data_IF_449781561341
#
_entry.id   IF_449781561341
#
_cell.length_a   1.000
_cell.length_b   1.000
_cell.length_c   1.000
_cell.angle_alpha   90.00
_cell.angle_beta   90.00
_cell.angle_gamma   90.00
#
_symmetry.space_group_name_H-M   'P 1'
#
loop_
_entity.id
_entity.type
_entity.pdbx_description
1 polymer ?
#
# COMPACT_ATOMS: atom_id res chain seq x y z
N UNK A 1 10.43 2.55 -14.07
CA UNK A 1 11.81 2.54 -14.61
C UNK A 1 12.58 2.17 -16.30
N UNK A 2 12.63 3.76 -16.80
CA UNK A 2 12.77 3.20 -18.28
C UNK A 2 14.41 2.65 -18.33
N UNK A 3 14.21 1.53 -18.84
CA UNK A 3 15.99 1.47 -19.43
C UNK A 3 15.74 1.36 -20.78
N UNK A 4 16.78 1.47 -21.27
CA UNK A 4 17.51 1.38 -22.74
C UNK A 4 18.25 0.70 -23.76
N UNK A 5 18.14 -0.73 -24.03
CA UNK A 5 18.74 -2.14 -24.62
C UNK A 5 19.41 -1.44 -26.00
N UNK A 6 20.39 -1.21 -25.82
CA UNK A 6 21.60 -0.78 -27.20
C UNK A 6 22.14 -2.07 -27.53
N UNK A 7 22.29 -2.62 -28.50
CA UNK A 7 22.96 -3.78 -28.93
C UNK A 7 24.47 -3.25 -29.35
N UNK A 8 25.66 -3.88 -28.65
CA UNK A 8 26.67 -3.72 -29.03
C UNK A 8 27.53 -5.06 -29.44
N UNK A 9 29.02 -4.94 -29.16
CA UNK A 9 29.68 -5.98 -30.32
C UNK A 9 30.07 -6.49 -29.20
N UNK A 10 30.96 -7.99 -29.19
CA UNK A 10 31.45 -8.63 -28.52
C UNK A 10 32.69 -7.91 -28.07
N UNK A 11 33.54 -7.32 -28.46
CA UNK A 11 34.42 -6.29 -28.18
C UNK A 11 33.81 -5.20 -26.81
N UNK A 12 32.82 -5.01 -26.55
CA UNK A 12 32.19 -4.70 -25.45
C UNK A 12 31.73 -5.37 -24.32
N UNK A 13 32.11 -6.59 -24.27
CA UNK A 13 31.23 -7.50 -23.07
C UNK A 13 31.60 -7.42 -22.49
N UNK A 14 32.63 -6.74 -21.74
CA UNK A 14 33.06 -6.64 -20.16
C UNK A 14 32.99 -4.99 -19.84
N UNK A 15 31.84 -4.11 -20.49
CA UNK A 15 32.09 -2.90 -20.17
C UNK A 15 30.62 -2.94 -19.34
N UNK A 16 30.61 -2.08 -18.37
CA UNK A 16 29.34 -1.97 -17.25
C UNK A 16 28.12 -2.10 -18.03
N UNK A 17 27.26 -3.00 -17.49
CA UNK A 17 25.65 -2.72 -17.85
C UNK A 17 25.62 -3.42 -19.33
N UNK A 18 26.79 -4.22 -19.78
CA UNK A 18 26.47 -5.67 -20.92
C UNK A 18 26.61 -6.12 -20.20
N UNK A 19 24.94 -6.96 -21.27
CA UNK A 19 24.01 -8.35 -20.59
C UNK A 19 24.26 -9.07 -21.81
N UNK A 20 25.26 -10.46 -21.60
CA UNK A 20 25.37 -11.38 -22.60
C UNK A 20 23.55 -12.53 -22.50
N UNK A 21 22.84 -12.20 -23.77
CA UNK A 21 22.22 -13.11 -23.94
C UNK A 21 22.21 -14.36 -24.97
N UNK A 22 21.88 -15.25 -24.65
CA UNK A 22 21.81 -16.26 -25.42
C UNK A 22 20.21 -16.81 -25.66
N UNK A 23 20.46 -16.88 -27.35
CA UNK A 23 18.95 -17.07 -27.86
C UNK A 23 19.15 -18.69 -28.58
N UNK A 24 18.24 -19.41 -29.17
CA UNK A 24 18.19 -20.26 -29.87
C UNK A 24 17.70 -20.07 -31.11
N UNK A 25 18.42 -20.04 -32.03
CA UNK A 25 18.05 -19.78 -33.64
C UNK A 25 17.70 -21.32 -34.31
N UNK A 26 15.90 -21.34 -34.49
CA UNK A 26 16.33 -22.63 -35.01
C UNK A 26 17.26 -22.71 -36.50
N UNK A 27 17.49 -24.02 -37.08
CA UNK A 27 18.62 -24.59 -37.87
C UNK A 27 19.88 -23.39 -37.55
N UNK A 28 20.24 -23.10 -36.62
CA UNK A 28 21.21 -22.42 -36.57
C UNK A 28 22.25 -22.75 -35.16
N UNK A 29 21.61 -22.71 -34.42
CA UNK A 29 22.24 -23.28 -32.85
C UNK A 29 21.57 -22.22 -31.85
N UNK A 30 22.21 -22.10 -30.55
CA UNK A 30 23.05 -20.98 -29.72
C UNK A 30 23.44 -20.09 -30.22
N UNK A 31 22.75 -18.62 -30.38
CA UNK A 31 23.44 -17.45 -30.70
C UNK A 31 23.52 -16.31 -29.43
N UNK A 32 25.27 -15.84 -28.97
CA UNK A 32 25.30 -14.91 -28.20
C UNK A 32 25.24 -13.44 -28.56
N UNK A 33 24.20 -12.76 -28.03
CA UNK A 33 24.06 -11.23 -28.53
C UNK A 33 24.26 -10.26 -27.25
N UNK A 34 24.87 -9.52 -27.23
CA UNK A 34 25.33 -8.06 -26.05
C UNK A 34 24.44 -7.17 -26.04
N UNK A 35 23.81 -6.87 -25.51
CA UNK A 35 22.87 -5.47 -25.35
C UNK A 35 23.67 -5.26 -23.86
N UNK A 36 23.61 -3.16 -24.17
CA UNK A 36 24.30 -2.37 -23.11
C UNK A 36 22.78 -2.06 -22.62
N UNK A 37 22.31 -2.41 -21.06
CA UNK A 37 21.00 -1.56 -20.57
C UNK A 37 21.69 -0.13 -20.08
N UNK A 38 20.90 0.67 -20.23
CA UNK A 38 21.24 1.98 -20.10
C UNK A 38 20.16 2.50 -19.07
N UNK A 39 20.29 3.25 -17.76
CA UNK A 39 19.32 3.95 -17.27
C UNK A 39 18.81 5.46 -18.31
N UNK A 40 17.39 5.45 -17.93
CA UNK A 40 17.17 6.55 -19.15
C UNK A 40 16.23 7.58 -18.52
N UNK A 41 16.71 9.38 -18.72
CA UNK A 41 15.96 10.32 -18.30
C UNK A 41 14.84 10.02 -18.83
N UNK A 42 13.68 10.00 -17.70
CA UNK A 42 12.10 9.74 -18.69
C UNK A 42 11.66 11.48 -18.99
N UNK A 43 12.23 12.54 -18.48
CA UNK A 43 11.88 13.91 -19.04
C UNK A 43 12.45 13.91 -20.65
N UNK A 44 13.55 13.43 -20.95
CA UNK A 44 14.59 13.34 -22.29
C UNK A 44 14.93 12.05 -23.08
N UNK A 45 14.50 11.31 -22.28
CA UNK A 45 14.50 9.86 -23.00
C UNK A 45 15.70 9.47 -23.62
N UNK A 46 16.65 10.48 -23.15
CA UNK A 46 18.39 9.80 -22.83
C UNK A 46 19.24 9.04 -21.85
N UNK A 47 19.31 8.10 -22.11
CA UNK A 47 20.65 7.56 -21.22
C UNK A 47 21.73 8.50 -21.01
N UNK A 48 22.05 8.75 -19.57
CA UNK A 48 22.81 9.59 -18.93
C UNK A 48 23.01 8.73 -17.60
N UNK A 49 24.54 9.39 -17.19
CA UNK A 49 25.02 9.16 -15.76
C UNK A 49 24.72 9.46 -15.10
N UNK A 50 24.17 8.61 -13.97
CA UNK A 50 23.98 10.11 -12.37
C UNK A 50 22.22 9.96 -12.38
N UNK A 51 21.44 8.72 -13.29
CA UNK A 51 20.30 9.29 -12.81
C UNK A 51 19.71 8.85 -11.85
N UNK A 52 19.28 9.26 -11.10
CA UNK A 52 18.08 9.05 -9.82
C UNK A 52 16.94 8.48 -9.80
N UNK A 53 16.02 7.98 -9.40
CA UNK A 53 14.56 7.79 -8.91
C UNK A 53 14.00 8.98 -8.00
N UNK A 54 13.53 9.54 -8.50
CA UNK A 54 12.81 10.85 -7.22
C UNK A 54 10.92 10.24 -7.68
N UNK A 55 10.75 10.28 -6.56
CA UNK A 55 9.78 10.30 -5.51
C UNK A 55 8.95 11.52 -4.92
N UNK A 56 7.37 11.97 -6.07
CA UNK A 56 6.66 12.71 -5.65
C UNK A 56 5.55 12.69 -5.31
N UNK A 57 5.15 13.59 -3.97
CA UNK A 57 3.40 13.50 -4.04
C UNK A 57 2.87 14.72 -5.07
N UNK A 58 1.91 14.52 -5.81
CA UNK A 58 1.26 15.00 -6.82
C UNK A 58 -0.17 15.58 -6.62
N UNK A 59 -0.72 16.70 -6.20
CA UNK A 59 -1.71 17.25 -6.50
C UNK A 59 -2.05 16.84 -7.59
N UNK A 60 -3.14 16.32 -8.60
CA UNK A 60 -4.12 16.16 -9.48
C UNK A 60 -5.54 16.29 -9.22
N UNK A 61 -6.54 17.08 -9.73
CA UNK A 61 -7.54 17.52 -10.28
C UNK A 61 -8.18 16.13 -10.35
N UNK A 62 -9.36 15.87 -9.70
CA UNK A 62 -10.14 14.46 -10.16
C UNK A 62 -11.29 15.16 -9.68
N UNK A 63 -12.49 14.01 -10.39
CA UNK A 63 -13.63 14.31 -10.66
C UNK A 63 -14.98 13.26 -10.15
N UNK A 64 -15.64 13.44 -8.81
CA UNK A 64 -16.52 12.88 -8.52
C UNK A 64 -17.96 13.05 -8.72
N UNK A 65 -18.94 12.00 -8.83
CA UNK A 65 -20.23 12.13 -9.38
C UNK A 65 -20.84 12.39 -7.90
N UNK A 66 -21.54 13.09 -7.25
CA UNK A 66 -22.27 13.22 -5.81
C UNK A 66 -23.89 13.44 -6.38
N UNK A 67 -24.39 12.95 -5.14
CA UNK A 67 -26.42 13.14 -5.00
C UNK A 67 -26.72 14.64 -4.82
N UNK A 68 -27.12 15.24 -5.10
CA UNK A 68 -27.17 16.49 -4.76
C UNK A 68 -28.37 16.60 -3.48
N UNK A 69 -27.82 16.76 -2.82
CA UNK A 69 -28.99 16.84 -1.44
C UNK A 69 -29.72 17.92 -1.24
N UNK A 70 -31.36 18.18 -1.11
CA UNK A 70 -31.73 18.77 -1.12
C UNK A 70 -32.11 19.69 0.14
N UNK A 71 -32.86 20.36 0.69
CA UNK A 71 -32.93 21.38 2.08
C UNK A 71 -33.54 20.07 2.81
N UNK A 72 -33.89 19.49 2.82
CA UNK A 72 -34.54 18.05 3.63
C UNK A 72 -33.58 16.82 4.24
N UNK A 73 -32.31 17.01 3.58
CA UNK A 73 -31.22 16.33 3.52
C UNK A 73 -31.77 14.96 2.66
N UNK A 74 -32.59 14.58 1.69
CA UNK A 74 -32.84 13.65 0.93
C UNK A 74 -32.12 14.51 -1.11
N UNK A 75 -31.75 12.99 -1.56
CA UNK A 75 -31.05 13.22 -2.79
C UNK A 75 -32.56 13.60 -3.86
N UNK A 76 -32.30 15.05 -4.25
CA UNK A 76 -33.21 15.31 -5.55
C UNK A 76 -33.33 14.68 -6.39
N UNK A 77 -34.56 14.72 -7.04
CA UNK A 77 -34.99 13.23 -7.93
C UNK A 77 -35.18 14.23 -9.06
N UNK A 78 -35.06 13.72 -10.13
CA UNK A 78 -35.05 13.93 -11.74
C UNK A 78 -36.18 13.46 -12.05
N UNK A 79 -37.17 13.68 -12.97
CA UNK A 79 -38.25 13.74 -13.71
C UNK A 79 -38.75 11.98 -13.45
N UNK A 80 -37.66 10.87 -13.52
CA UNK A 80 -37.69 9.94 -14.22
C UNK A 80 -38.08 9.27 -12.30
N UNK A 81 -37.34 10.04 -11.70
CA UNK A 81 -37.45 8.98 -10.23
C UNK A 81 -35.66 8.85 -9.20
N UNK A 82 -34.80 8.78 -10.81
CA UNK A 82 -33.55 8.76 -10.32
C UNK A 82 -32.96 10.08 -9.56
N UNK A 83 -31.97 9.69 -9.07
CA UNK A 83 -31.08 10.66 -8.12
C UNK A 83 -30.80 11.39 -9.24
N UNK A 84 -30.78 13.04 -8.50
CA UNK A 84 -30.07 13.81 -9.32
C UNK A 84 -28.57 13.89 -8.93
N UNK A 85 -27.83 14.03 -9.78
CA UNK A 85 -26.07 14.24 -9.60
C UNK A 85 -25.73 15.18 -10.20
N UNK A 86 -24.68 15.70 -9.78
CA UNK A 86 -23.76 16.93 -9.92
C UNK A 86 -22.21 15.86 -9.95
N UNK A 87 -21.58 16.84 -10.58
CA UNK A 87 -19.74 16.87 -10.76
C UNK A 87 -18.89 17.15 -9.37
N UNK A 88 -18.33 16.98 -8.73
CA UNK A 88 -17.47 17.87 -7.85
C UNK A 88 -16.05 17.28 -8.16
N UNK A 89 -14.88 18.80 -8.35
CA UNK A 89 -13.92 18.88 -8.48
C UNK A 89 -13.58 18.97 -7.22
N UNK A 90 -12.31 17.50 -6.92
CA UNK A 90 -11.41 17.65 -5.88
C UNK A 90 -10.03 17.59 -6.17
N UNK A 91 -8.61 17.72 -4.95
CA UNK A 91 -7.55 17.77 -4.85
C UNK A 91 -7.26 16.47 -4.38
N UNK A 92 -6.98 15.13 -5.50
CA UNK A 92 -6.03 13.98 -4.94
C UNK A 92 -4.75 13.69 -5.41
N UNK A 93 -4.36 13.75 -4.23
CA UNK A 93 -2.92 13.29 -4.19
C UNK A 93 -2.56 12.02 -4.63
N UNK A 94 -1.19 12.06 -5.99
CA UNK A 94 -0.93 10.61 -6.23
C UNK A 94 0.61 10.77 -5.89
N UNK A 95 1.13 9.86 -5.58
CA UNK A 95 2.45 8.84 -5.30
C UNK A 95 2.87 8.73 -6.82
N UNK A 96 4.16 9.71 -7.24
CA UNK A 96 4.58 9.07 -9.02
C UNK A 96 6.07 8.90 -8.42
N UNK A 97 6.83 8.52 -8.80
CA UNK A 97 8.04 8.14 -9.73
C UNK A 97 8.64 8.63 -10.89
N UNK A 98 10.10 9.31 -11.05
CA UNK A 98 10.99 9.47 -12.39
C UNK A 98 12.00 9.24 -11.68
N UNK A 99 12.34 8.54 -12.52
CA UNK A 99 13.90 8.87 -13.18
C UNK A 99 14.17 9.49 -14.05
N UNK A 100 15.21 10.78 -13.10
CA UNK A 100 15.81 12.02 -14.13
C UNK A 100 17.29 11.54 -13.75
N UNK A 101 18.16 12.40 -14.66
CA UNK A 101 19.46 12.64 -14.60
C UNK A 101 19.60 14.31 -14.14
N UNK A 102 20.76 14.49 -14.12
CA UNK A 102 21.19 15.58 -12.94
C UNK A 102 20.82 17.50 -13.13
N UNK A 103 20.46 17.20 -14.51
CA UNK A 103 20.32 18.26 -15.77
C UNK A 103 18.47 18.61 -15.20
N UNK A 104 17.88 17.26 -15.58
CA UNK A 104 16.31 17.34 -14.99
C UNK A 104 16.03 17.17 -13.72
N UNK A 105 16.76 17.21 -13.07
CA UNK A 105 16.50 17.04 -11.50
C UNK A 105 17.01 18.74 -10.98
N UNK A 106 17.98 19.16 -11.70
CA UNK A 106 18.17 20.40 -11.13
C UNK A 106 16.98 21.44 -11.68
N UNK A 107 16.64 21.38 -12.86
CA UNK A 107 14.96 22.09 -13.22
C UNK A 107 13.82 21.67 -12.67
N UNK A 108 13.43 20.64 -11.77
CA UNK A 108 12.94 20.29 -11.15
C UNK A 108 12.75 20.95 -9.69
N UNK A 109 14.03 20.37 -9.18
CA UNK A 109 14.02 21.34 -7.60
C UNK A 109 14.24 23.02 -7.44
N UNK A 110 14.52 23.56 -8.87
CA UNK A 110 13.98 24.55 -9.17
C UNK A 110 12.57 25.44 -9.35
N UNK A 111 12.33 24.39 -9.61
CA UNK A 111 10.58 24.70 -10.73
C UNK A 111 9.99 24.63 -9.14
N UNK A 112 10.30 23.42 -8.16
CA UNK A 112 9.72 23.30 -7.18
C UNK A 112 9.74 24.29 -6.05
N UNK A 113 11.41 25.10 -6.30
CA UNK A 113 11.53 26.05 -5.01
C UNK A 113 10.65 27.32 -4.32
N UNK A 114 10.22 27.85 -5.00
CA UNK A 114 8.92 28.61 -4.95
C UNK A 114 7.75 28.47 -3.78
N UNK A 115 7.44 26.76 -4.43
CA UNK A 115 6.54 26.81 -3.32
C UNK A 115 7.12 26.01 -2.32
N UNK A 116 8.13 25.45 -2.44
CA UNK A 116 9.03 24.28 -1.05
C UNK A 116 9.50 26.01 -0.19
N UNK A 117 10.00 26.72 -0.67
CA UNK A 117 10.18 28.41 0.33
C UNK A 117 8.85 28.78 0.80
N UNK A 118 7.73 28.55 -0.09
CA UNK A 118 6.89 29.35 1.07
C UNK A 118 5.64 28.01 1.79
N UNK A 119 5.92 26.90 2.03
CA UNK A 119 5.23 25.88 2.63
C UNK A 119 6.11 25.96 4.05
N UNK A 120 5.20 24.75 5.13
CA UNK A 120 5.54 24.66 6.00
C UNK A 120 5.88 23.05 6.05
N UNK A 121 7.04 22.67 6.84
CA UNK A 121 6.97 20.99 7.07
C UNK A 121 5.56 20.69 7.72
N UNK A 122 5.48 19.08 6.56
CA UNK A 122 3.92 18.70 7.20
C UNK A 122 4.12 17.97 8.50
N UNK A 123 3.25 18.15 9.40
CA UNK A 123 3.32 17.35 10.52
C UNK A 123 3.13 15.80 10.06
N UNK A 124 4.47 15.15 10.57
CA UNK A 124 4.56 13.57 10.10
C UNK A 124 3.48 13.03 9.97
N UNK A 125 2.40 12.31 8.77
CA UNK A 125 1.11 11.54 8.84
C UNK A 125 1.41 11.11 10.18
N UNK A 126 0.27 11.64 11.63
CA UNK A 126 0.11 10.27 12.36
C UNK A 126 0.21 9.06 11.80
N UNK A 127 1.30 7.85 11.88
CA UNK A 127 1.44 6.92 11.67
C UNK A 127 0.26 6.35 12.93
N UNK A 128 -1.44 6.63 12.51
CA UNK A 128 -1.90 5.38 13.52
C UNK A 128 -1.90 4.14 12.57
N UNK A 129 -0.69 3.37 13.35
CA UNK A 129 0.53 2.49 12.49
C UNK A 129 -1.22 1.54 12.31
N UNK A 130 -0.83 1.19 10.96
CA UNK A 130 -1.43 0.06 10.45
C UNK A 130 -0.47 -0.80 10.87
N UNK A 131 -1.32 -1.51 12.03
CA UNK A 131 -0.73 -2.68 12.79
C UNK A 131 -0.03 -3.71 11.59
N UNK A 132 0.91 -3.75 11.82
CA UNK A 132 2.20 -4.83 11.17
C UNK A 132 1.41 -5.77 11.31
N UNK A 133 0.57 -6.47 10.64
CA UNK A 133 0.07 -8.24 10.71
C UNK A 133 1.03 -8.61 10.39
N UNK A 134 1.04 -9.32 11.71
CA UNK A 134 1.96 -10.15 12.32
C UNK A 134 1.28 -11.32 11.67
N UNK A 135 2.26 -11.95 10.78
CA UNK A 135 2.05 -13.41 10.39
C UNK A 135 1.09 -14.13 11.20
N UNK A 136 -0.30 -14.35 11.08
CA UNK A 136 -0.83 -14.94 11.90
C UNK A 136 -0.77 -16.21 11.75
N UNK A 137 0.21 -17.14 12.41
CA UNK A 137 0.23 -18.55 11.95
C UNK A 137 -1.24 -19.16 12.43
N UNK A 138 -1.56 -19.91 11.23
CA UNK A 138 -3.26 -20.50 11.35
C UNK A 138 -3.87 -20.45 12.30
N UNK A 139 -5.11 -20.78 11.79
CA UNK A 139 -5.96 -20.60 13.51
C UNK A 139 -5.80 -22.09 14.80
N UNK A 140 -5.10 -21.49 15.76
CA UNK A 140 -4.89 -22.40 16.77
C UNK A 140 -5.87 -23.22 17.43
N UNK A 141 -6.01 -23.95 16.78
CA UNK A 141 -7.40 -24.25 16.99
C UNK A 141 -7.84 -24.84 18.76
N UNK A 142 -6.69 -24.90 19.64
CA UNK A 142 -6.63 -25.07 20.98
C UNK A 142 -7.38 -24.00 21.45
N UNK A 143 -6.87 -22.45 20.74
CA UNK A 143 -7.02 -21.48 21.45
C UNK A 143 -8.43 -21.17 20.97
N UNK A 144 -9.09 -21.83 20.08
CA UNK A 144 -10.01 -21.48 19.37
C UNK A 144 -11.15 -22.25 20.37
N UNK A 145 -10.91 -23.28 20.48
CA UNK A 145 -11.82 -24.49 21.99
C UNK A 145 -11.93 -23.89 23.28
N UNK A 146 -10.46 -22.98 23.25
CA UNK A 146 -10.98 -22.16 24.98
C UNK A 146 -11.65 -20.94 24.60
N UNK A 147 -11.44 -20.14 23.58
CA UNK A 147 -12.19 -19.25 23.63
C UNK A 147 -14.27 -19.17 23.77
N UNK A 148 -14.50 -20.51 23.05
CA UNK A 148 -15.29 -20.98 23.04
C UNK A 148 -16.15 -21.50 24.31
N UNK A 149 -15.45 -22.15 25.16
CA UNK A 149 -15.44 -22.82 26.15
C UNK A 149 -15.73 -21.35 27.35
N UNK A 150 -14.99 -20.21 27.15
CA UNK A 150 -15.21 -19.12 27.92
C UNK A 150 -15.86 -18.62 27.53
N UNK A 151 -16.29 -18.26 26.61
CA UNK A 151 -17.65 -17.72 26.11
C UNK A 151 -18.90 -18.34 26.46
N UNK A 152 -19.13 -19.59 26.33
CA UNK A 152 -20.16 -20.33 26.82
C UNK A 152 -20.01 -20.15 28.59
N UNK A 153 -18.82 -20.23 29.30
CA UNK A 153 -19.33 -20.30 30.56
C UNK A 153 -19.46 -18.65 31.09
N UNK A 154 -19.08 -17.56 30.86
CA UNK A 154 -19.65 -15.96 31.02
C UNK A 154 -20.71 -16.11 30.69
N UNK A 155 -21.36 -16.62 29.33
CA UNK A 155 -22.74 -16.50 28.82
C UNK A 155 -23.98 -17.37 30.59
N UNK A 156 -23.12 -17.84 31.15
CA UNK A 156 -24.05 -18.94 32.02
C UNK A 156 -23.79 -18.59 33.27
N UNK A 157 -22.52 -17.75 33.81
CA UNK A 157 -21.95 -17.26 35.18
C UNK A 157 -22.02 -15.60 35.63
N UNK A 158 -21.94 -15.11 34.57
CA UNK A 158 -22.30 -13.85 34.24
C UNK A 158 -23.46 -12.88 33.61
N UNK A 159 -24.11 -12.53 34.44
CA UNK A 159 -25.64 -11.50 33.65
C UNK A 159 -25.11 -10.34 32.43
N UNK A 160 -25.51 -10.28 31.92
CA UNK A 160 -25.56 -9.28 30.90
C UNK A 160 -24.33 -9.55 30.00
N UNK A 161 -23.47 -10.73 29.96
CA UNK A 161 -22.40 -11.11 28.93
C UNK A 161 -22.32 -11.04 27.17
N UNK A 162 -23.57 -11.93 26.83
CA UNK A 162 -24.16 -11.91 25.69
C UNK A 162 -24.59 -10.52 24.89
N UNK A 163 -25.49 -10.00 26.05
CA UNK A 163 -26.26 -8.53 25.86
C UNK A 163 -25.04 -7.20 25.39
N UNK A 164 -24.58 -7.31 26.24
CA UNK A 164 -23.91 -5.66 26.30
C UNK A 164 -21.90 -5.89 25.42
N UNK A 165 -21.97 -7.29 24.87
CA UNK A 165 -20.49 -7.37 24.27
C UNK A 165 -20.22 -8.17 22.67
N UNK A 166 -21.60 -8.05 22.23
CA UNK A 166 -21.65 -8.26 20.99
C UNK A 166 -20.69 -9.28 20.07
N UNK A 167 -20.96 -10.50 20.84
CA UNK A 167 -19.36 -11.35 20.84
C UNK A 167 -19.03 -12.50 19.99
N UNK A 168 -19.04 -11.97 18.66
CA UNK A 168 -18.19 -12.52 17.12
C UNK A 168 -16.90 -12.00 17.28
N UNK A 169 -16.55 -11.64 18.32
CA UNK A 169 -14.75 -11.15 18.16
C UNK A 169 -14.02 -11.83 19.33
N UNK A 170 -13.10 -11.55 19.69
CA UNK A 170 -12.39 -11.93 20.56
C UNK A 170 -12.44 -11.64 21.86
N UNK A 171 -12.01 -12.45 22.74
CA UNK A 171 -12.28 -12.43 24.37
C UNK A 171 -11.62 -10.96 24.92
N UNK A 172 -12.20 -9.98 25.59
CA UNK A 172 -11.29 -9.05 26.40
C UNK A 172 -10.43 -10.09 27.70
N UNK A 173 -9.44 -9.32 27.75
CA UNK A 173 -8.50 -10.37 28.71
C UNK A 173 -8.85 -10.31 30.05
N UNK A 174 -9.92 -9.40 30.42
CA UNK A 174 -10.87 -9.33 31.94
C UNK A 174 -11.61 -10.43 32.02
N UNK A 175 -12.24 -10.69 30.75
CA UNK A 175 -12.98 -12.35 31.23
C UNK A 175 -12.00 -13.89 30.64
N UNK A 176 -10.89 -12.97 30.12
CA UNK A 176 -9.77 -14.48 30.23
C UNK A 176 -9.18 -15.17 31.25
N UNK A 177 -9.03 -14.01 32.23
CA UNK A 177 -8.92 -14.33 33.57
C UNK A 177 -9.79 -14.62 34.10
N UNK A 178 -10.94 -14.40 34.65
CA UNK A 178 -12.13 -14.64 34.91
C UNK A 178 -12.49 -16.06 34.72
N UNK A 179 -12.33 -16.41 33.41
CA UNK A 179 -12.44 -17.68 33.13
C UNK A 179 -11.25 -18.90 33.76
N UNK A 180 -10.43 -18.13 33.40
CA UNK A 180 -9.31 -18.78 34.02
C UNK A 180 -9.35 -19.17 35.58
N UNK A 181 -9.26 -18.25 36.13
CA UNK A 181 -9.51 -18.25 37.44
C UNK A 181 -10.43 -19.00 38.24
N UNK A 182 -11.87 -19.07 37.22
CA UNK A 182 -13.04 -19.88 38.11
C UNK A 182 -12.97 -21.40 37.43
N UNK A 183 -12.33 -21.64 36.66
CA UNK A 183 -12.09 -23.28 35.90
C UNK A 183 -10.58 -24.27 35.85
N UNK A 184 -9.82 -23.18 36.26
CA UNK A 184 -8.34 -23.33 36.48
C UNK A 184 -7.78 -23.43 34.80
N UNK A 185 -8.21 -23.50 34.24
CA UNK A 185 -7.94 -23.58 32.56
C UNK A 185 -6.98 -21.92 32.09
N UNK A 186 -5.61 -22.38 32.12
CA UNK A 186 -5.32 -21.19 31.77
C UNK A 186 -4.96 -21.46 29.68
N UNK A 187 -5.06 -19.83 29.41
CA UNK A 187 -5.32 -19.22 27.72
C UNK A 187 -4.18 -20.66 27.36
N UNK A 188 -3.81 -21.58 26.25
CA UNK A 188 -3.12 -22.12 25.64
C UNK A 188 -2.10 -20.61 24.88
N UNK A 189 -0.79 -21.09 25.41
CA UNK A 189 0.17 -20.19 24.72
C UNK A 189 0.51 -19.10 25.68
N UNK A 190 -0.14 -19.45 26.49
CA UNK A 190 0.50 -18.21 28.34
C UNK A 190 1.56 -19.47 28.61
N UNK A 191 2.87 -19.22 28.37
CA UNK A 191 3.83 -20.03 29.17
C UNK A 191 3.94 -18.58 30.34
N UNK A 192 3.99 -19.35 31.30
CA UNK A 192 3.79 -18.77 33.12
C UNK A 192 4.80 -17.88 33.38
N UNK A 193 4.72 -16.66 33.60
CA UNK A 193 5.97 -16.19 34.48
C UNK A 193 5.84 -16.74 35.86
#
# INVERSE_FOLDING_TARGET
MATKATPVTEAQKDEAGVQAIETQIPGVGPVTTYFKIEKVDDVTGKPEAGIETVRLLIPVEDEEVVDVIGEDGEPEKNADGSAKTETEKFIRYETRELDLGPASLTKLVKALKPFADASREAKAPVSTGGSTAAKSSGPNPELSAWNREAKKWLEENRPGYGIKHNTKGRLKAEYEEEFAKATGKPKPGTLGS
#
